data_IF_517647173760
#
_entry.id   IF_517647173760
#
_cell.length_a   1.000
_cell.length_b   1.000
_cell.length_c   1.000
_cell.angle_alpha   90.00
_cell.angle_beta   90.00
_cell.angle_gamma   90.00
#
_symmetry.space_group_name_H-M   'P 1'
#
loop_
_entity.id
_entity.type
_entity.pdbx_description
1 polymer ?
#
# COMPACT_ATOMS: atom_id res chain seq x y z
N UNK A 1 -10.15 8.78 -17.01
CA UNK A 1 -9.29 7.84 -17.51
C UNK A 1 -8.85 7.44 -18.68
N UNK A 2 -7.53 7.38 -19.04
CA UNK A 2 -6.78 7.08 -20.12
C UNK A 2 -7.43 5.30 -21.12
N UNK A 3 -7.76 5.23 -22.03
CA UNK A 3 -7.97 3.80 -22.92
C UNK A 3 -6.18 2.80 -22.39
N UNK A 4 -6.84 1.44 -22.09
CA UNK A 4 -5.77 0.84 -22.06
C UNK A 4 -4.27 0.81 -23.07
N UNK A 5 -4.27 1.62 -24.48
CA UNK A 5 -3.51 1.22 -25.34
C UNK A 5 -2.82 2.76 -24.83
N UNK A 6 -3.48 3.64 -24.25
CA UNK A 6 -2.29 5.05 -23.31
C UNK A 6 -1.87 5.17 -22.53
N UNK A 7 -2.33 4.20 -21.33
CA UNK A 7 -1.78 4.21 -20.42
C UNK A 7 -0.57 3.87 -19.86
N UNK A 8 0.22 3.24 -20.53
CA UNK A 8 1.28 2.84 -20.59
C UNK A 8 2.00 3.42 -21.29
N UNK A 9 1.80 4.31 -22.33
CA UNK A 9 2.69 5.13 -23.37
C UNK A 9 3.53 6.01 -22.19
N UNK A 10 4.55 6.23 -22.27
CA UNK A 10 5.89 6.96 -21.98
C UNK A 10 5.83 8.08 -21.59
N UNK A 11 4.31 9.17 -22.40
CA UNK A 11 4.06 10.29 -22.12
C UNK A 11 3.21 10.19 -21.10
N UNK A 12 2.23 9.25 -20.64
CA UNK A 12 1.44 9.18 -19.82
C UNK A 12 2.25 8.86 -18.51
N UNK A 13 3.36 8.42 -18.51
CA UNK A 13 3.97 8.11 -17.24
C UNK A 13 4.99 8.85 -16.66
N UNK A 14 4.40 9.33 -15.46
CA UNK A 14 5.58 10.43 -14.68
C UNK A 14 6.14 9.45 -13.61
N UNK A 15 7.67 9.61 -13.27
CA UNK A 15 8.51 8.93 -12.53
C UNK A 15 8.66 10.25 -11.55
N UNK A 16 7.91 9.87 -10.43
CA UNK A 16 7.83 10.46 -9.32
C UNK A 16 8.75 10.09 -8.36
N UNK A 17 9.61 9.16 -8.21
CA UNK A 17 10.63 9.16 -7.44
C UNK A 17 11.48 7.69 -7.81
N UNK A 18 12.84 7.71 -7.82
CA UNK A 18 13.65 6.67 -7.67
C UNK A 18 14.76 6.20 -6.38
N UNK A 19 14.43 5.22 -5.67
CA UNK A 19 15.14 4.21 -5.05
C UNK A 19 16.30 4.02 -4.63
N UNK A 20 17.66 4.85 -4.49
CA UNK A 20 18.94 3.98 -4.81
C UNK A 20 19.11 3.26 -4.08
N UNK A 21 19.72 2.07 -5.02
CA UNK A 21 20.11 0.40 -4.24
C UNK A 21 20.39 -0.13 -5.50
N UNK A 22 21.85 -0.57 -4.79
CA UNK A 22 22.52 -2.07 -5.15
C UNK A 22 21.96 -3.01 -4.56
N UNK A 23 21.00 -3.22 -3.39
CA UNK A 23 19.97 -4.05 -2.60
C UNK A 23 18.72 -3.85 -2.37
N UNK A 24 18.10 -4.27 -2.20
CA UNK A 24 16.71 -3.92 -2.16
C UNK A 24 16.65 -3.25 -0.25
N UNK A 25 15.32 -2.09 -0.53
CA UNK A 25 15.54 -1.33 0.48
C UNK A 25 14.21 -2.23 1.69
N UNK A 26 15.17 -2.13 2.94
CA UNK A 26 14.74 -2.19 3.76
C UNK A 26 13.09 -2.31 4.41
N UNK A 27 12.18 -2.46 4.92
CA UNK A 27 10.66 -2.67 5.05
C UNK A 27 10.70 -0.67 5.67
N UNK A 28 11.83 -0.54 6.47
CA UNK A 28 11.91 0.45 7.33
C UNK A 28 11.85 1.91 6.55
N UNK A 29 12.90 1.71 5.20
CA UNK A 29 12.98 2.81 4.52
C UNK A 29 12.31 3.02 3.39
N UNK A 30 11.33 2.18 3.05
CA UNK A 30 10.07 2.36 1.90
C UNK A 30 9.28 3.30 2.90
N UNK A 31 9.03 3.73 4.08
CA UNK A 31 8.25 5.12 4.81
C UNK A 31 9.15 5.82 4.48
N UNK A 32 10.49 5.86 4.28
CA UNK A 32 11.05 7.85 4.13
C UNK A 32 10.99 8.14 3.05
N UNK A 33 10.84 7.11 2.30
CA UNK A 33 10.60 7.57 0.60
C UNK A 33 8.76 7.89 0.36
N UNK A 34 8.30 7.03 1.13
CA UNK A 34 6.35 7.33 0.77
C UNK A 34 6.25 8.33 1.48
N UNK A 35 7.12 9.21 2.49
CA UNK A 35 6.88 10.53 3.05
C UNK A 35 6.62 11.47 2.54
N UNK A 36 7.55 11.63 1.63
CA UNK A 36 7.01 12.65 0.59
C UNK A 36 6.32 12.97 -0.17
N UNK A 37 5.69 11.60 -0.85
CA UNK A 37 4.64 11.14 -1.56
C UNK A 37 3.56 11.62 -1.57
N UNK A 38 3.78 11.10 0.03
CA UNK A 38 2.05 11.29 0.53
C UNK A 38 1.83 12.30 1.11
N UNK A 39 2.91 13.61 1.83
CA UNK A 39 2.78 15.06 1.67
C UNK A 39 1.94 16.06 0.53
N UNK A 40 2.80 15.20 -0.46
CA UNK A 40 2.61 16.04 -2.10
C UNK A 40 0.98 15.62 -2.00
N UNK A 41 0.49 14.37 -2.07
CA UNK A 41 -0.84 13.84 -2.19
C UNK A 41 -1.96 14.02 -1.40
N UNK A 42 -1.57 14.58 -0.37
CA UNK A 42 -2.45 15.31 0.60
C UNK A 42 -2.70 16.87 0.29
N UNK A 43 -1.83 17.41 -0.39
CA UNK A 43 -1.34 18.56 -0.74
C UNK A 43 -2.29 19.00 -2.17
N UNK A 44 -2.27 17.88 -3.12
CA UNK A 44 -3.06 17.50 -4.47
C UNK A 44 -4.09 17.34 -4.28
N UNK A 45 -4.58 16.55 -2.88
CA UNK A 45 -6.24 16.42 -2.69
C UNK A 45 -6.72 17.43 -2.07
N UNK A 46 -6.39 18.40 -1.61
CA UNK A 46 -7.15 19.80 -1.22
C UNK A 46 -7.31 20.84 -2.36
N UNK A 47 -6.16 20.58 -3.24
CA UNK A 47 -6.42 21.34 -4.94
C UNK A 47 -5.44 22.47 -4.85
N UNK A 48 -4.32 22.37 -5.59
CA UNK A 48 -3.51 23.24 -5.48
C UNK A 48 -3.80 24.40 -6.89
N UNK A 49 -3.05 25.14 -7.10
CA UNK A 49 -3.18 26.50 -8.53
C UNK A 49 -2.31 26.15 -9.06
N UNK A 50 -2.35 25.81 -10.74
CA UNK A 50 -0.91 25.34 -11.45
C UNK A 50 -1.74 26.70 -12.76
N UNK A 51 -0.61 27.72 -13.18
CA UNK A 51 -0.93 28.70 -14.08
C UNK A 51 -0.85 27.95 -15.34
N UNK A 52 -1.57 27.96 -16.46
CA UNK A 52 -1.21 27.27 -17.50
C UNK A 52 -1.20 28.57 -18.93
N UNK A 53 -1.02 28.08 -20.00
CA UNK A 53 -0.58 29.06 -20.64
C UNK A 53 -1.85 29.69 -21.55
N UNK A 54 -3.15 28.81 -21.07
CA UNK A 54 -4.40 29.68 -21.53
C UNK A 54 -4.94 30.50 -20.10
N UNK A 55 -4.81 29.75 -19.01
CA UNK A 55 -5.04 30.81 -17.68
C UNK A 55 -4.05 31.03 -16.62
N UNK A 56 -3.65 32.14 -17.24
CA UNK A 56 -2.31 32.83 -16.21
C UNK A 56 -2.24 32.86 -15.04
N UNK A 57 -3.75 32.94 -14.72
CA UNK A 57 -4.17 33.26 -13.49
C UNK A 57 -4.58 31.95 -12.67
N UNK A 58 -4.11 31.18 -13.39
CA UNK A 58 -4.24 28.98 -12.93
C UNK A 58 -5.43 29.40 -12.86
N UNK A 59 -4.83 27.46 -12.88
CA UNK A 59 -6.06 26.29 -12.89
C UNK A 59 -6.24 25.69 -11.38
N UNK A 60 -6.91 25.76 -10.68
CA UNK A 60 -7.45 24.57 -9.42
C UNK A 60 -7.37 23.60 -9.76
N UNK A 61 -6.39 22.77 -9.75
CA UNK A 61 -6.14 20.91 -9.72
C UNK A 61 -6.34 20.09 -8.30
N UNK A 62 -7.11 18.96 -8.68
CA UNK A 62 -6.88 18.14 -7.50
C UNK A 62 -6.40 16.86 -8.29
N UNK A 63 -5.67 15.87 -7.44
CA UNK A 63 -5.48 14.43 -7.54
C UNK A 63 -5.43 13.63 -6.48
N UNK A 64 -5.14 12.69 -6.48
CA UNK A 64 -5.80 11.55 -5.48
C UNK A 64 -4.97 10.11 -6.16
N UNK A 65 -4.31 9.16 -5.12
CA UNK A 65 -3.59 8.57 -5.56
C UNK A 65 -4.92 7.47 -5.65
N UNK A 66 -5.19 6.55 -6.70
CA UNK A 66 -6.47 5.63 -7.01
C UNK A 66 -5.86 4.41 -6.19
N UNK A 67 -5.42 3.96 -6.97
CA UNK A 67 -4.68 2.59 -6.17
C UNK A 67 -2.63 2.26 -6.06
N UNK A 68 -2.84 1.42 -5.90
CA UNK A 68 -1.43 0.96 -5.28
C UNK A 68 -1.16 -0.42 -6.16
N UNK A 69 -0.14 -0.48 -7.31
CA UNK A 69 0.40 -2.20 -8.17
C UNK A 69 1.45 -2.30 -8.23
N UNK A 70 1.79 -3.66 -7.54
CA UNK A 70 2.85 -3.98 -7.55
C UNK A 70 2.79 -5.34 -7.71
N UNK A 71 4.50 -6.58 -7.76
CA UNK A 71 4.58 -7.65 -7.42
C UNK A 71 4.02 -7.40 -5.92
N UNK A 72 4.01 -9.00 -5.32
CA UNK A 72 3.42 -9.39 -4.35
C UNK A 72 5.08 -8.78 -3.02
N UNK A 73 5.77 -9.09 -2.86
CA UNK A 73 7.06 -8.28 -1.98
C UNK A 73 6.70 -6.98 -2.35
N UNK A 74 6.72 -6.09 -3.09
CA UNK A 74 6.95 -4.70 -2.80
C UNK A 74 5.43 -4.43 -2.56
N UNK A 75 4.37 -5.08 -2.42
CA UNK A 75 3.36 -4.69 -2.45
C UNK A 75 3.13 -4.90 -1.10
N UNK A 76 3.57 -5.95 0.14
CA UNK A 76 3.52 -6.50 1.06
C UNK A 76 4.47 -4.92 2.27
N UNK A 77 5.43 -4.47 1.60
CA UNK A 77 6.71 -3.55 1.50
C UNK A 77 6.27 -2.17 1.70
N UNK A 78 5.21 -2.08 0.91
CA UNK A 78 4.66 -0.53 0.21
C UNK A 78 3.33 -0.54 1.35
N UNK A 79 2.34 -1.29 1.46
CA UNK A 79 1.49 -1.49 1.92
C UNK A 79 1.18 -1.93 3.42
N UNK A 80 2.65 -2.30 3.65
CA UNK A 80 3.26 -2.56 5.24
C UNK A 80 1.91 -3.65 5.44
N UNK A 81 1.61 -4.76 5.23
CA UNK A 81 1.38 -6.08 5.41
C UNK A 81 2.75 -7.12 6.13
N UNK A 82 1.93 -7.93 6.27
CA UNK A 82 3.83 -8.56 6.74
C UNK A 82 3.62 -9.65 5.66
N UNK A 83 4.46 -10.64 5.89
CA UNK A 83 5.04 -11.29 4.44
C UNK A 83 4.27 -12.50 4.42
N UNK A 84 4.60 -13.10 2.99
CA UNK A 84 4.21 -14.13 3.08
C UNK A 84 4.06 -15.29 3.74
N UNK A 85 4.99 -15.36 4.89
CA UNK A 85 5.16 -17.02 5.86
C UNK A 85 4.16 -16.53 6.99
N UNK A 86 3.12 -14.88 6.96
CA UNK A 86 2.50 -15.15 8.09
C UNK A 86 1.28 -15.68 7.77
N UNK A 87 0.41 -16.01 9.18
CA UNK A 87 -0.63 -16.34 9.39
C UNK A 87 -1.76 -15.85 8.47
N UNK A 88 -1.28 -14.45 8.59
CA UNK A 88 -2.33 -12.90 7.68
C UNK A 88 -1.82 -13.31 6.28
N UNK A 89 -2.21 -14.04 5.43
CA UNK A 89 -2.05 -14.36 4.29
C UNK A 89 -2.46 -13.48 3.33
N UNK A 90 -4.14 -13.74 3.59
CA UNK A 90 -4.93 -12.47 2.86
C UNK A 90 -4.69 -11.26 3.33
N UNK A 91 -4.44 -9.58 2.49
CA UNK A 91 -4.12 -8.49 3.39
C UNK A 91 -5.84 -8.24 3.44
N UNK A 92 -6.78 -8.92 2.85
CA UNK A 92 -8.30 -8.43 2.77
C UNK A 92 -8.74 -9.12 3.63
N UNK A 93 -8.34 -9.98 4.87
CA UNK A 93 -9.13 -11.06 5.64
C UNK A 93 -8.24 -10.43 6.93
N UNK A 94 -9.73 -10.42 7.86
CA UNK A 94 -9.39 -10.70 9.06
C UNK A 94 -8.86 -11.47 9.74
N UNK A 95 -9.19 -12.95 9.06
CA UNK A 95 -8.88 -14.13 9.78
C UNK A 95 -7.32 -14.55 9.24
N UNK A 96 -7.03 -15.48 10.56
CA UNK A 96 -5.55 -16.00 10.23
C UNK A 96 -5.61 -17.43 9.65
N UNK A 97 -4.91 -17.10 8.54
CA UNK A 97 -4.75 -18.86 8.01
C UNK A 97 -3.83 -19.82 8.42
N UNK A 98 -4.29 -20.60 9.59
CA UNK A 98 -3.41 -21.73 10.19
C UNK A 98 -3.17 -22.96 9.39
N UNK A 99 -2.33 -23.68 9.77
CA UNK A 99 -1.72 -24.88 9.10
C UNK A 99 -3.18 -26.09 9.63
N UNK A 100 -3.76 -26.64 8.37
CA UNK A 100 -4.53 -27.51 9.07
C UNK A 100 -3.85 -28.86 10.08
N UNK A 101 -4.67 -29.32 10.30
CA UNK A 101 -4.10 -30.49 11.63
C UNK A 101 -3.24 -31.42 10.87
N UNK A 102 -2.16 -32.31 11.35
CA UNK A 102 -2.12 -33.02 10.57
C UNK A 102 -1.60 -33.19 8.80
N UNK A 103 -0.99 -31.79 8.59
CA UNK A 103 -0.77 -31.27 7.65
C UNK A 103 0.14 -29.98 7.62
N UNK A 104 0.91 -29.96 6.58
CA UNK A 104 1.92 -28.55 6.23
C UNK A 104 1.44 -27.83 5.54
N UNK A 105 0.03 -27.81 5.27
CA UNK A 105 -1.08 -26.93 4.18
C UNK A 105 -1.75 -26.06 5.13
N UNK A 106 -1.60 -24.23 4.49
CA UNK A 106 -2.54 -24.00 5.38
C UNK A 106 -4.35 -23.74 5.13
N UNK A 107 -4.77 -23.69 5.92
CA UNK A 107 -6.90 -23.68 5.95
C UNK A 107 -7.05 -22.33 4.88
N UNK A 108 -7.57 -22.27 3.80
CA UNK A 108 -7.89 -21.01 3.03
C UNK A 108 -9.39 -21.21 3.12
N UNK A 109 -9.96 -21.63 3.87
CA UNK A 109 -11.45 -21.86 4.29
C UNK A 109 -11.60 -20.66 4.65
N UNK A 110 -12.67 -20.40 4.61
CA UNK A 110 -13.73 -18.91 5.42
C UNK A 110 -13.39 -17.42 5.45
N UNK A 111 -13.39 -17.65 4.07
CA UNK A 111 -12.97 -15.43 3.90
C UNK A 111 -13.73 -14.59 4.54
N UNK A 112 -13.10 -13.60 5.63
CA UNK A 112 -14.14 -12.84 5.97
C UNK A 112 -13.42 -11.37 6.05
N UNK A 113 -13.97 -10.56 5.24
CA UNK A 113 -13.43 -9.38 4.89
C UNK A 113 -12.96 -8.54 5.47
N UNK A 114 -11.69 -7.74 5.90
CA UNK A 114 -10.92 -6.75 6.62
C UNK A 114 -11.37 -5.40 5.91
N UNK A 115 -11.99 -4.11 6.81
CA UNK A 115 -12.49 -3.21 6.41
C UNK A 115 -11.62 -2.14 6.41
N UNK A 116 -11.48 -1.35 5.50
CA UNK A 116 -10.07 -0.34 5.33
C UNK A 116 -10.24 0.61 7.05
N UNK A 117 -11.18 0.85 7.36
CA UNK A 117 -11.13 1.16 9.03
C UNK A 117 -10.32 0.21 9.90
N UNK A 118 -10.54 -0.86 10.02
CA UNK A 118 -10.49 -1.34 10.81
C UNK A 118 -8.29 -2.04 10.78
N UNK A 119 -8.18 -1.96 9.58
CA UNK A 119 -6.89 -1.88 9.21
C UNK A 119 -6.35 -0.80 9.46
N UNK A 120 -6.97 0.48 9.21
CA UNK A 120 -6.23 1.61 10.12
C UNK A 120 -5.86 1.45 11.44
N UNK A 121 -6.53 1.18 12.02
CA UNK A 121 -6.99 1.51 13.92
C UNK A 121 -5.73 -0.18 14.05
N UNK A 122 -5.53 -1.13 13.07
CA UNK A 122 -4.36 -1.55 13.68
C UNK A 122 -3.04 -1.35 13.17
N UNK A 123 -3.09 -0.52 12.35
CA UNK A 123 -1.64 -0.13 12.40
C UNK A 123 -1.32 1.36 12.81
N UNK A 124 -1.80 2.21 13.56
CA UNK A 124 -2.57 3.42 14.45
C UNK A 124 -1.61 2.94 15.46
N UNK A 125 -2.70 1.44 16.25
CA UNK A 125 -2.25 0.93 17.41
C UNK A 125 -0.67 0.13 17.10
N UNK A 126 -0.13 -0.15 16.39
CA UNK A 126 1.64 -0.63 16.04
C UNK A 126 2.09 0.47 16.03
N UNK A 127 1.72 1.89 15.28
CA UNK A 127 2.48 2.68 15.56
C UNK A 127 2.49 3.37 17.00
N UNK A 128 1.46 3.23 17.66
CA UNK A 128 1.59 3.54 19.09
C UNK A 128 2.57 2.81 20.34
N UNK A 129 2.44 1.81 20.07
CA UNK A 129 3.03 1.07 21.11
C UNK A 129 4.58 1.14 20.97
N UNK A 130 5.52 0.77 22.20
CA UNK A 130 6.72 1.22 22.40
C UNK A 130 8.15 -0.17 22.43
N UNK A 131 7.17 -1.17 22.28
CA UNK A 131 8.49 -2.13 22.59
C UNK A 131 8.20 -3.05 21.35
N UNK A 132 9.49 -3.68 21.17
CA UNK A 132 9.85 -4.67 20.08
C UNK A 132 8.79 -6.13 20.24
N UNK A 133 8.69 -6.56 21.89
CA UNK A 133 7.32 -7.57 21.52
C UNK A 133 6.28 -7.05 21.23
N UNK A 134 5.57 -6.01 21.59
CA UNK A 134 4.34 -5.94 21.24
C UNK A 134 3.87 -5.25 19.79
N UNK A 135 5.00 -5.25 19.16
CA UNK A 135 4.95 -4.94 17.59
C UNK A 135 5.01 -6.27 16.95
N UNK A 136 5.77 -7.40 17.52
CA UNK A 136 5.70 -8.51 16.95
C UNK A 136 4.60 -9.04 17.48
N UNK A 137 3.99 -9.12 18.37
CA UNK A 137 2.46 -9.60 18.50
C UNK A 137 1.19 -9.20 17.81
N UNK A 138 1.29 -7.37 17.88
CA UNK A 138 0.45 -7.38 16.59
C UNK A 138 0.74 -7.28 15.44
N UNK A 139 1.54 -7.66 15.12
CA UNK A 139 2.03 -8.10 13.33
C UNK A 139 1.35 -9.38 13.04
N UNK A 140 1.73 -10.43 14.00
CA UNK A 140 1.22 -11.72 14.20
C UNK A 140 -0.05 -11.31 14.16
N UNK A 141 -1.08 -10.90 15.08
CA UNK A 141 -2.75 -10.49 15.72
C UNK A 141 -2.82 -10.15 13.90
N UNK A 142 -2.60 -8.89 13.74
CA UNK A 142 -3.47 -8.09 12.96
C UNK A 142 -2.73 -8.03 11.18
N UNK A 143 -1.56 -8.74 10.51
CA UNK A 143 -1.15 -8.38 9.68
C UNK A 143 -0.69 -7.33 9.16
N UNK A 144 -0.66 -6.18 9.61
CA UNK A 144 -0.15 -4.70 9.36
C UNK A 144 0.68 -4.43 10.44
N UNK A 145 1.39 -3.18 9.67
CA UNK A 145 2.16 -2.11 10.60
C UNK A 145 1.85 -0.42 9.76
N UNK A 146 2.24 0.26 10.84
CA UNK A 146 2.25 1.40 10.07
C UNK A 146 2.68 1.77 8.78
N UNK A 147 1.89 2.08 7.53
CA UNK A 147 2.53 2.66 6.41
C UNK A 147 2.21 4.22 6.40
N UNK A 148 3.16 5.22 5.65
CA UNK A 148 3.04 6.38 5.21
C UNK A 148 1.63 6.74 4.63
N UNK A 149 1.19 5.96 3.31
CA UNK A 149 0.01 5.53 2.89
C UNK A 149 -1.30 5.58 3.78
N UNK A 150 -1.36 5.20 5.22
CA UNK A 150 -2.44 5.42 6.20
C UNK A 150 -2.87 7.14 6.35
N UNK A 151 -1.93 7.90 6.37
CA UNK A 151 -1.97 9.08 6.18
C UNK A 151 -2.97 9.72 5.35
N UNK A 152 -3.12 8.82 4.23
CA UNK A 152 -4.35 9.49 3.11
C UNK A 152 -5.49 9.04 3.77
N UNK A 153 -6.69 9.63 4.30
CA UNK A 153 -7.76 10.07 4.96
C UNK A 153 -8.46 8.81 4.15
N UNK A 154 -8.44 9.48 2.52
CA UNK A 154 -9.29 9.06 1.25
C UNK A 154 -9.14 7.47 0.92
N UNK A 155 -7.60 7.03 1.13
CA UNK A 155 -7.39 5.95 0.69
C UNK A 155 -7.64 4.26 1.69
N UNK A 156 -7.97 3.87 1.17
CA UNK A 156 -8.52 2.61 1.39
C UNK A 156 -7.46 1.20 0.99
N UNK A 157 -6.48 0.88 1.90
CA UNK A 157 -5.67 0.17 1.54
C UNK A 157 -5.50 -1.30 1.32
N UNK A 158 -6.81 -1.72 2.34
CA UNK A 158 -7.17 -2.72 1.96
C UNK A 158 -7.87 -3.11 0.53
N UNK A 159 -8.84 -2.06 -0.02
CA UNK A 159 -9.22 -2.37 -1.20
C UNK A 159 -8.38 -2.15 -2.51
N UNK A 160 -7.50 -0.85 -2.15
CA UNK A 160 -6.74 -0.23 -3.05
C UNK A 160 -5.36 -0.43 -3.49
N UNK A 161 -4.90 -1.31 -2.74
CA UNK A 161 -3.54 -2.22 -2.98
C UNK A 161 -4.11 -3.92 -3.74
N UNK A 162 -3.55 -3.71 -5.31
CA UNK A 162 -3.67 -4.50 -5.57
C UNK A 162 -2.38 -5.83 -6.25
N UNK A 163 -2.45 -6.73 -5.97
CA UNK A 163 -1.26 -7.51 -6.49
C UNK A 163 -1.43 -7.52 -7.94
N UNK A 164 -0.28 -6.69 -9.12
CA UNK A 164 0.00 -6.67 -10.24
C UNK A 164 0.54 -7.61 -10.64
N UNK A 165 -0.28 -8.79 -11.68
CA UNK A 165 0.09 -9.72 -12.23
C UNK A 165 1.17 -9.77 -13.43
N UNK A 166 1.89 -8.41 -13.69
CA UNK A 166 2.83 -8.23 -14.91
C UNK A 166 3.46 -9.63 -14.82
N UNK A 167 4.22 -9.91 -13.37
CA UNK A 167 5.45 -11.20 -13.16
C UNK A 167 4.99 -12.10 -13.19
N UNK A 168 3.71 -12.40 -13.59
CA UNK A 168 2.75 -14.16 -12.84
C UNK A 168 2.65 -14.27 -13.90
N UNK A 169 2.24 -13.42 -15.51
CA UNK A 169 1.24 -13.92 -17.00
C UNK A 169 2.39 -13.69 -17.48
N UNK A 170 3.54 -13.06 -17.55
CA UNK A 170 4.29 -12.90 -18.92
C UNK A 170 5.66 -13.16 -18.56
N UNK A 171 5.60 -13.99 -18.07
CA UNK A 171 7.45 -15.05 -17.65
C UNK A 171 7.45 -16.29 -18.88
#
# INVERSE_FOLDING_TARGET
>A
NLPQEERFKPENVILVGLMPGSKEPKTKEINHYLKSIVDELLQLFMGITIPTFKCPAGVNIHAALHMVACDIPTTRKTSRFTTHNSTCACPRCVRQFTRLPSTNQADFSGFDYLTGLENRLHAEEWKSTSTPSEWHQLEIENGVRWSQLHHLGYFDLVRRTIIDPIHNLFL
#
